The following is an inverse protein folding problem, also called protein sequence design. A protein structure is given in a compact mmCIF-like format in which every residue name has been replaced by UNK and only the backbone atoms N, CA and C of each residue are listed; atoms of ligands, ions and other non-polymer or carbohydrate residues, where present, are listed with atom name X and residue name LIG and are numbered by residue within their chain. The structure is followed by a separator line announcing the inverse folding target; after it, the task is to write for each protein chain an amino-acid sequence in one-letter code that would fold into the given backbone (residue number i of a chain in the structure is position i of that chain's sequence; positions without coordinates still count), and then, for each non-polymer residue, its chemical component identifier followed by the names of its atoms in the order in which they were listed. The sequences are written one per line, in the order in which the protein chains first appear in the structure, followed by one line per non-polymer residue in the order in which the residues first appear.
data_IF_553278389781
#
_entry.id   IF_553278389781
#
_cell.length_a   1.000
_cell.length_b   1.000
_cell.length_c   1.000
_cell.angle_alpha   90.00
_cell.angle_beta   90.00
_cell.angle_gamma   90.00
#
_symmetry.space_group_name_H-M   'P 1'
#
loop_
_entity.id
_entity.type
_entity.pdbx_description
1 polymer ?
#
# COMPACT_ATOMS: atom_id res chain seq x y z
N UNK A 1 -48.93 -10.44 3.08
CA UNK A 1 -49.31 -10.56 1.43
C UNK A 1 -48.57 -9.66 0.90
N UNK A 2 -47.08 -9.90 0.34
CA UNK A 2 -46.06 -9.15 -0.26
C UNK A 2 -46.29 -8.46 -1.13
N UNK A 3 -46.77 -7.72 -1.93
CA UNK A 3 -46.44 -7.21 -3.61
C UNK A 3 -46.24 -7.63 -4.11
N UNK A 4 -45.64 -9.04 -4.83
CA UNK A 4 -44.89 -9.09 -6.09
C UNK A 4 -44.76 -7.49 -7.21
N UNK A 5 -44.04 -7.13 -7.37
CA UNK A 5 -43.49 -5.61 -7.97
C UNK A 5 -43.46 -6.79 -9.61
N UNK A 6 -43.77 -6.38 -10.65
CA UNK A 6 -43.66 -6.99 -11.57
C UNK A 6 -41.72 -6.73 -12.08
N UNK A 7 -40.81 -7.27 -12.85
CA UNK A 7 -39.75 -7.16 -13.03
C UNK A 7 -39.61 -5.97 -13.60
N UNK A 8 -40.17 -5.58 -14.07
CA UNK A 8 -40.30 -4.14 -15.24
C UNK A 8 -40.32 -2.84 -14.29
N UNK A 9 -40.84 -2.94 -13.64
CA UNK A 9 -41.41 -2.01 -12.79
C UNK A 9 -39.88 -1.56 -11.79
N UNK A 10 -39.38 -2.73 -10.91
CA UNK A 10 -38.12 -2.63 -10.44
C UNK A 10 -36.76 -1.98 -10.99
N UNK A 11 -37.09 -2.84 -12.48
CA UNK A 11 -35.69 -1.76 -13.05
C UNK A 11 -35.95 -0.38 -13.59
N UNK A 12 -37.20 0.05 -13.96
CA UNK A 12 -37.42 1.21 -14.03
C UNK A 12 -37.10 2.00 -12.32
N UNK A 13 -37.47 1.68 -11.72
CA UNK A 13 -37.32 2.11 -10.70
C UNK A 13 -35.75 2.65 -9.58
N UNK A 14 -35.23 1.38 -10.21
CA UNK A 14 -33.12 1.15 -10.09
C UNK A 14 -32.98 2.48 -11.05
N UNK A 15 -33.36 2.34 -11.84
CA UNK A 15 -32.78 3.61 -13.51
C UNK A 15 -32.98 4.79 -12.85
N UNK A 16 -34.35 5.14 -12.73
CA UNK A 16 -34.68 6.73 -11.76
C UNK A 16 -33.87 6.40 -10.58
N UNK A 17 -33.84 5.67 -10.09
CA UNK A 17 -32.97 6.19 -8.55
C UNK A 17 -31.33 6.60 -9.14
N UNK A 18 -30.80 5.63 -9.89
CA UNK A 18 -29.30 6.41 -10.67
C UNK A 18 -29.37 7.13 -11.25
N UNK A 19 -30.44 7.34 -11.83
CA UNK A 19 -30.37 9.05 -12.51
C UNK A 19 -30.66 9.95 -11.54
N UNK A 20 -31.47 10.17 -10.29
CA UNK A 20 -31.37 11.20 -9.22
C UNK A 20 -30.44 10.96 -9.09
N UNK A 21 -29.25 9.92 -8.41
CA UNK A 21 -28.26 10.20 -7.52
C UNK A 21 -27.08 11.04 -8.63
N UNK A 22 -26.64 10.53 -9.59
CA UNK A 22 -26.15 11.05 -10.90
C UNK A 22 -26.10 12.59 -10.90
N UNK A 23 -27.27 12.61 -10.90
CA UNK A 23 -27.67 14.53 -10.92
C UNK A 23 -27.84 15.60 -9.85
N UNK A 24 -27.41 14.60 -8.58
CA UNK A 24 -27.39 14.97 -7.05
C UNK A 24 -28.58 15.50 -6.53
N UNK A 25 -29.75 14.96 -7.17
CA UNK A 25 -31.06 15.51 -6.42
C UNK A 25 -31.18 14.79 -4.78
N UNK A 26 -30.71 15.73 -4.50
CA UNK A 26 -30.75 15.24 -2.82
C UNK A 26 -31.74 15.23 -2.04
N UNK A 27 -33.21 16.25 -2.31
CA UNK A 27 -34.40 16.14 -1.77
C UNK A 27 -35.03 15.14 -2.30
N UNK A 28 -35.15 14.67 -3.98
CA UNK A 28 -35.45 13.71 -4.26
C UNK A 28 -35.51 12.02 -4.00
N UNK A 29 -34.17 11.91 -3.11
CA UNK A 29 -33.69 10.27 -2.71
C UNK A 29 -33.99 10.81 -1.04
N UNK A 30 -33.81 11.96 -0.82
CA UNK A 30 -34.55 11.80 0.54
C UNK A 30 -35.85 11.21 1.12
N UNK A 31 -36.77 12.33 -0.02
CA UNK A 31 -38.25 11.66 -0.44
C UNK A 31 -38.33 10.07 -0.68
N UNK A 32 -37.44 9.54 -1.47
CA UNK A 32 -37.56 8.12 -1.71
C UNK A 32 -37.34 7.48 -0.81
N UNK A 33 -36.17 7.83 0.17
CA UNK A 33 -36.24 6.87 1.50
C UNK A 33 -37.39 6.76 2.35
N UNK A 34 -37.67 7.94 2.67
CA UNK A 34 -38.72 8.72 3.30
C UNK A 34 -40.41 7.45 2.92
N UNK A 35 -40.26 7.64 2.02
CA UNK A 35 -41.29 6.65 0.92
C UNK A 35 -41.07 5.11 1.07
N UNK A 36 -40.04 4.83 2.40
CA UNK A 36 -39.05 3.20 2.31
C UNK A 36 -39.12 2.15 1.66
N UNK A 37 -38.85 3.40 0.12
CA UNK A 37 -38.31 2.69 -1.49
C UNK A 37 -36.56 2.11 -1.04
N UNK A 38 -36.65 1.18 -1.35
CA UNK A 38 -35.22 0.77 -1.61
C UNK A 38 -33.83 1.74 -2.39
N UNK A 39 -33.07 1.48 -1.45
CA UNK A 39 -31.90 1.76 -2.25
C UNK A 39 -30.79 0.80 -3.37
N UNK A 40 -31.30 -0.22 -2.90
CA UNK A 40 -30.77 -1.25 -3.80
C UNK A 40 -30.40 -1.28 -5.03
N UNK A 41 -29.51 -1.08 -6.02
CA UNK A 41 -30.22 -1.10 -7.67
C UNK A 41 -29.29 -2.46 -7.98
N UNK A 42 -30.19 -2.93 -9.25
CA UNK A 42 -29.22 -3.67 -9.96
C UNK A 42 -28.04 -3.26 -10.17
N UNK A 43 -27.30 -3.97 -9.82
CA UNK A 43 -25.96 -3.05 -10.25
C UNK A 43 -25.47 -2.78 -11.02
N UNK A 44 -25.23 -1.38 -11.38
CA UNK A 44 -24.83 -0.62 -12.36
C UNK A 44 -23.22 -1.14 -13.28
N UNK A 45 -23.50 -2.01 -13.92
CA UNK A 45 -21.97 -2.46 -14.57
C UNK A 45 -21.34 -1.35 -15.05
N UNK A 46 -20.44 -1.05 -14.62
CA UNK A 46 -18.99 -0.37 -14.64
C UNK A 46 -18.00 -0.94 -15.12
N UNK A 47 -17.35 -1.10 -16.41
CA UNK A 47 -16.15 -1.80 -16.67
C UNK A 47 -15.99 -3.20 -15.86
N UNK A 48 -17.37 -3.71 -16.10
CA UNK A 48 -17.53 -5.23 -15.23
C UNK A 48 -17.76 -5.27 -13.88
N UNK A 49 -17.60 -4.53 -13.18
CA UNK A 49 -17.72 -4.36 -11.80
C UNK A 49 -18.92 -3.98 -11.12
N UNK A 50 -19.90 -4.51 -10.35
CA UNK A 50 -21.21 -4.52 -9.72
C UNK A 50 -21.08 -3.13 -9.23
N UNK A 51 -21.59 -1.85 -8.84
CA UNK A 51 -22.28 -1.14 -8.01
C UNK A 51 -23.16 -0.85 -7.80
N UNK A 52 -23.19 -0.32 -6.64
CA UNK A 52 -24.09 -0.19 -5.33
C UNK A 52 -24.26 1.96 -5.57
N UNK A 53 -25.31 2.18 -4.75
CA UNK A 53 -25.79 3.44 -4.86
C UNK A 53 -24.89 4.80 -4.44
N UNK A 54 -23.71 4.07 -3.47
CA UNK A 54 -23.39 4.87 -2.65
C UNK A 54 -22.21 5.26 -3.45
N UNK A 55 -21.27 3.69 -3.79
CA UNK A 55 -20.62 4.27 -4.86
C UNK A 55 -20.58 5.14 -6.23
N UNK A 56 -22.01 5.15 -6.41
CA UNK A 56 -22.02 6.40 -7.57
C UNK A 56 -22.24 7.51 -7.13
N UNK A 57 -22.75 7.56 -5.74
CA UNK A 57 -22.76 9.32 -4.97
C UNK A 57 -21.37 9.86 -4.95
N UNK A 58 -20.37 8.67 -4.20
CA UNK A 58 -19.10 9.27 -4.37
C UNK A 58 -18.50 10.20 -5.93
N UNK A 59 -18.52 9.52 -6.82
CA UNK A 59 -18.17 9.57 -8.03
C UNK A 59 -18.88 11.30 -7.83
N UNK A 60 -20.19 11.41 -7.84
CA UNK A 60 -20.80 12.63 -7.82
C UNK A 60 -19.69 13.49 -7.11
N UNK A 61 -19.07 13.24 -5.94
CA UNK A 61 -18.09 14.29 -5.12
C UNK A 61 -19.44 15.14 -4.16
N UNK A 62 -20.55 15.10 -4.11
CA UNK A 62 -21.79 15.57 -3.27
C UNK A 62 -21.99 14.84 -1.87
N UNK A 63 -20.76 15.40 -1.31
CA UNK A 63 -20.79 15.34 -0.12
C UNK A 63 -22.32 14.87 1.18
N UNK A 64 -23.07 15.90 1.16
CA UNK A 64 -24.20 15.87 1.67
C UNK A 64 -24.91 14.50 1.14
N UNK A 65 -24.96 14.21 -0.36
CA UNK A 65 -25.21 12.94 -1.21
C UNK A 65 -24.85 11.77 -0.25
N UNK A 66 -23.54 11.89 0.03
CA UNK A 66 -22.63 10.57 0.33
C UNK A 66 -23.16 10.18 1.65
N UNK A 67 -23.02 11.39 2.37
CA UNK A 67 -23.84 11.14 3.88
C UNK A 67 -24.81 10.47 3.92
N UNK A 68 -25.96 11.50 2.80
CA UNK A 68 -27.39 10.59 3.31
C UNK A 68 -27.34 9.27 2.91
N UNK A 69 -27.26 9.23 1.84
CA UNK A 69 -26.86 7.79 1.22
C UNK A 69 -26.07 6.87 2.40
N UNK A 70 -24.91 6.82 2.60
CA UNK A 70 -24.27 6.32 3.46
C UNK A 70 -25.13 5.85 5.03
N UNK A 71 -26.04 6.79 5.61
CA UNK A 71 -26.75 6.76 6.62
C UNK A 71 -27.54 5.56 6.83
N UNK A 72 -28.54 5.53 5.41
CA UNK A 72 -29.37 4.80 4.78
C UNK A 72 -29.07 3.21 4.79
N UNK A 73 -28.05 3.00 4.26
CA UNK A 73 -27.06 2.08 3.38
C UNK A 73 -26.73 1.12 4.79
N UNK A 74 -27.28 -0.35 4.63
CA UNK A 74 -27.34 -1.18 5.96
C UNK A 74 -26.56 -2.39 5.61
N UNK A 75 -26.24 -2.56 3.99
CA UNK A 75 -25.13 -3.54 4.23
C UNK A 75 -23.75 -2.49 4.14
N UNK A 76 -22.69 -3.75 4.56
CA UNK A 76 -21.25 -3.33 4.61
C UNK A 76 -20.71 -2.95 3.76
N UNK A 77 -20.94 -4.29 2.42
CA UNK A 77 -20.25 -3.94 1.90
C UNK A 77 -20.15 -2.73 0.39
N UNK A 78 -21.27 -1.87 0.15
CA UNK A 78 -21.72 -0.94 -0.31
C UNK A 78 -20.70 0.16 0.15
N UNK A 79 -20.60 0.09 1.78
CA UNK A 79 -20.15 1.46 2.68
C UNK A 79 -18.39 0.82 2.51
N UNK A 80 -17.74 -0.31 2.77
CA UNK A 80 -16.47 -0.65 2.83
C UNK A 80 -16.24 -0.58 0.69
N UNK A 81 -16.97 -1.04 -0.06
CA UNK A 81 -16.72 -0.29 -1.64
C UNK A 81 -16.68 1.25 -1.67
N UNK A 82 -17.73 2.15 -0.98
CA UNK A 82 -17.45 3.20 -1.51
C UNK A 82 -15.96 3.75 -0.63
N UNK A 83 -15.61 2.94 0.25
CA UNK A 83 -14.64 3.80 1.14
C UNK A 83 -13.25 3.48 0.56
N UNK A 84 -12.97 2.33 -0.49
CA UNK A 84 -12.04 2.18 -1.44
C UNK A 84 -12.15 3.17 -2.46
N UNK A 85 -13.23 3.40 -3.38
CA UNK A 85 -13.44 4.47 -4.17
C UNK A 85 -13.11 5.77 -3.97
N UNK A 86 -12.93 6.34 -2.35
CA UNK A 86 -13.07 7.61 -1.95
C UNK A 86 -11.58 7.54 -1.86
N UNK A 87 -10.80 6.70 -1.37
CA UNK A 87 -9.21 6.80 -1.22
C UNK A 87 -8.60 6.58 -2.58
N UNK A 88 -9.18 5.70 -3.76
CA UNK A 88 -9.15 5.86 -4.98
C UNK A 88 -8.84 7.11 -5.63
N UNK A 89 -9.97 8.17 -5.44
CA UNK A 89 -10.34 9.76 -5.84
C UNK A 89 -9.88 10.60 -4.96
N UNK A 90 -9.26 9.94 -3.84
CA UNK A 90 -7.89 11.35 -2.78
C UNK A 90 -8.84 12.20 -2.28
N UNK A 91 -9.97 11.21 -1.82
CA UNK A 91 -11.04 12.89 -1.12
C UNK A 91 -10.78 12.35 0.36
N UNK A 92 -10.38 12.77 1.02
CA UNK A 92 -10.46 13.14 2.31
C UNK A 92 -11.27 13.14 3.07
N UNK A 93 -12.51 14.10 2.82
CA UNK A 93 -13.61 14.22 3.66
C UNK A 93 -14.35 13.20 2.70
N UNK A 94 -14.51 12.92 2.28
CA UNK A 94 -15.73 11.02 1.71
C UNK A 94 -14.96 10.04 2.98
N UNK A 95 -13.35 10.03 2.80
CA UNK A 95 -12.71 8.84 3.61
C UNK A 95 -12.71 9.33 5.08
N UNK A 96 -13.26 10.32 5.65
CA UNK A 96 -13.50 10.89 7.15
C UNK A 96 -14.91 10.40 7.29
N UNK A 97 -15.74 10.76 6.20
CA UNK A 97 -17.52 10.61 6.13
C UNK A 97 -17.74 9.14 6.22
N UNK A 98 -17.09 8.24 5.41
CA UNK A 98 -17.55 7.01 5.51
C UNK A 98 -17.59 6.07 6.55
N UNK A 99 -15.92 6.47 7.24
CA UNK A 99 -16.35 5.08 8.90
C UNK A 99 -16.89 5.82 9.55
N UNK A 100 -17.29 7.33 9.51
CA UNK A 100 -18.30 7.98 10.78
C UNK A 100 -19.90 6.89 10.19
N UNK A 101 -19.85 6.41 9.64
CA UNK A 101 -21.21 5.74 8.82
C UNK A 101 -21.16 4.21 8.71
N UNK A 102 -19.80 3.79 9.20
CA UNK A 102 -19.91 2.54 9.19
C UNK A 102 -19.29 1.37 8.28
N UNK A 103 -18.21 2.25 7.33
CA UNK A 103 -17.48 1.90 6.49
C UNK A 103 -16.37 1.25 7.27
N UNK A 104 -15.67 0.15 7.39
CA UNK A 104 -14.45 -0.27 7.98
C UNK A 104 -13.14 0.04 7.28
N UNK A 105 -12.38 0.91 8.15
CA UNK A 105 -11.03 1.06 7.61
C UNK A 105 -10.33 -0.16 7.04
N UNK A 106 -10.58 -1.17 7.58
CA UNK A 106 -9.73 -2.73 6.99
C UNK A 106 -9.93 -3.20 6.01
N UNK A 107 -10.96 -2.48 5.63
CA UNK A 107 -11.58 -3.04 4.11
C UNK A 107 -11.01 -2.60 3.07
N UNK A 108 -9.83 -1.23 3.04
CA UNK A 108 -9.28 -0.68 2.37
C UNK A 108 -7.70 -1.52 2.63
N UNK A 109 -7.21 -2.28 1.93
CA UNK A 109 -5.37 -2.50 2.24
C UNK A 109 -4.97 -1.16 2.25
N UNK A 110 -4.08 -1.58 2.83
CA UNK A 110 -2.98 0.06 3.03
C UNK A 110 -1.90 0.18 1.98
N UNK A 111 -1.89 -1.00 1.27
CA UNK A 111 -1.37 -0.39 -0.04
C UNK A 111 -2.12 0.44 -0.73
N UNK A 112 -2.38 0.35 -1.09
CA UNK A 112 -3.92 1.58 -1.52
C UNK A 112 -3.84 2.57 -1.48
N UNK A 113 -4.11 2.91 -0.08
CA UNK A 113 -3.57 4.29 0.74
C UNK A 113 -2.29 4.64 0.12
N UNK A 114 -1.53 3.55 0.67
CA UNK A 114 0.36 3.96 0.36
C UNK A 114 0.23 4.73 -0.90
N UNK A 115 -0.37 4.00 -1.96
CA UNK A 115 0.11 3.94 -3.41
C UNK A 115 -1.00 5.29 -4.02
N UNK A 116 -1.97 5.76 -3.37
CA UNK A 116 -2.09 7.79 -2.90
C UNK A 116 -1.20 8.55 -3.19
N UNK A 117 -0.19 8.38 -2.40
CA UNK A 117 0.97 9.35 -1.92
C UNK A 117 0.61 10.22 -1.12
N UNK A 118 -0.51 10.27 -0.60
CA UNK A 118 -0.64 11.05 0.28
C UNK A 118 -0.86 11.27 1.88
N UNK A 119 0.62 12.04 2.43
CA UNK A 119 0.71 11.50 3.90
C UNK A 119 -0.24 12.05 5.18
N UNK A 120 -1.43 12.64 4.42
CA UNK A 120 -2.45 12.61 5.60
C UNK A 120 -3.29 11.56 5.68
N UNK A 121 -3.52 11.04 4.21
CA UNK A 121 -4.30 9.52 4.38
C UNK A 121 -3.90 8.66 4.52
N UNK A 122 -2.55 8.30 4.96
CA UNK A 122 -1.60 7.27 5.15
C UNK A 122 -1.75 7.28 6.90
N UNK A 123 -1.33 8.66 7.29
CA UNK A 123 -1.87 8.82 8.82
C UNK A 123 -3.24 8.33 9.83
N UNK A 124 -4.56 9.50 8.32
CA UNK A 124 -5.91 8.92 8.82
C UNK A 124 -6.24 7.20 9.02
N UNK A 125 -5.70 6.29 7.98
CA UNK A 125 -5.41 4.91 8.30
C UNK A 125 -4.61 4.26 9.35
N UNK A 126 -3.53 4.41 9.63
CA UNK A 126 -2.93 3.67 10.17
C UNK A 126 -3.23 4.38 11.98
N UNK A 127 -3.43 5.54 12.23
CA UNK A 127 -4.54 6.23 13.32
C UNK A 127 -5.59 5.76 13.44
N UNK A 128 -6.12 4.77 12.56
CA UNK A 128 -7.43 4.03 12.55
C UNK A 128 -7.62 2.14 12.66
N UNK A 129 -5.83 2.04 12.48
CA UNK A 129 -5.87 0.27 12.67
C UNK A 129 -6.08 -0.16 11.39
N UNK A 130 -5.74 0.52 10.29
CA UNK A 130 -5.40 -0.15 9.21
C UNK A 130 -3.99 -1.09 9.21
N UNK A 131 -4.37 -2.44 8.89
CA UNK A 131 -2.97 -3.11 9.03
C UNK A 131 -1.72 -2.93 8.37
N UNK A 132 -0.92 -2.87 8.58
CA UNK A 132 0.58 -2.26 8.43
C UNK A 132 1.53 -3.86 8.06
N UNK A 133 0.65 -4.73 8.39
CA UNK A 133 2.05 -6.45 8.04
C UNK A 133 0.96 -7.04 7.17
N UNK A 134 0.19 -7.04 6.95
CA UNK A 134 -0.55 -7.95 5.80
C UNK A 134 -0.59 -7.37 4.21
N UNK A 135 0.22 -8.78 3.47
CA UNK A 135 0.15 -8.28 1.87
C UNK A 135 1.72 -7.39 2.24
N UNK A 136 2.51 -7.49 3.57
CA UNK A 136 3.69 -6.12 3.39
C UNK A 136 3.65 -4.55 2.27
N UNK A 137 2.29 -4.21 2.77
CA UNK A 137 2.12 -2.47 2.35
C UNK A 137 3.51 -1.87 1.98
N UNK A 138 4.30 -1.54 3.38
CA UNK A 138 5.45 -0.62 3.16
C UNK A 138 6.61 -1.39 2.41
N UNK A 139 6.90 -2.40 2.29
CA UNK A 139 7.61 -3.31 1.06
C UNK A 139 7.39 -2.81 -0.36
N UNK A 140 5.98 -2.96 -0.79
CA UNK A 140 5.72 -2.36 -1.62
C UNK A 140 5.34 -0.89 -2.31
N UNK A 141 4.90 -0.28 -1.37
CA UNK A 141 5.40 1.02 -1.21
C UNK A 141 6.93 1.99 -1.39
N UNK A 142 7.57 1.80 -0.65
CA UNK A 142 8.96 1.65 -0.81
C UNK A 142 9.65 1.14 -2.37
N UNK A 143 9.10 0.04 -2.84
CA UNK A 143 9.55 -0.83 -4.29
C UNK A 143 8.88 0.42 -4.89
N UNK A 144 7.64 0.87 -5.36
CA UNK A 144 7.16 1.61 -6.02
C UNK A 144 7.39 3.66 -5.78
N UNK A 145 8.45 3.29 -4.85
CA UNK A 145 9.29 4.56 -4.85
C UNK A 145 8.23 5.87 -3.99
N UNK A 146 7.43 5.60 -3.23
CA UNK A 146 5.98 6.51 -2.31
C UNK A 146 7.05 7.10 -1.47
N UNK A 147 7.77 8.66 -1.55
CA UNK A 147 8.88 8.99 -0.75
C UNK A 147 8.10 9.26 0.87
N UNK A 148 6.97 9.63 0.51
CA UNK A 148 5.66 10.33 1.50
C UNK A 148 5.41 9.51 2.18
N UNK A 149 5.77 7.99 1.84
CA UNK A 149 5.58 6.63 3.14
C UNK A 149 6.25 7.06 4.10
N UNK A 150 7.25 7.10 4.29
CA UNK A 150 8.84 7.24 4.62
C UNK A 150 8.68 7.64 6.39
N UNK A 151 8.05 8.84 6.08
CA UNK A 151 8.11 9.81 7.94
C UNK A 151 6.63 9.00 8.25
N UNK A 152 5.59 8.46 7.67
CA UNK A 152 4.64 7.88 8.28
C UNK A 152 5.21 6.37 8.75
N UNK A 153 5.91 5.53 8.34
CA UNK A 153 6.44 4.56 8.54
C UNK A 153 7.11 5.06 9.65
N UNK A 154 7.94 5.54 10.02
CA UNK A 154 9.21 5.93 10.90
C UNK A 154 8.48 6.18 12.02
N UNK A 155 7.57 7.18 12.07
CA UNK A 155 6.57 7.67 13.20
C UNK A 155 5.96 6.66 13.61
N UNK A 156 5.29 5.68 12.99
CA UNK A 156 4.38 4.85 13.23
C UNK A 156 5.03 3.01 13.96
N UNK A 157 6.02 2.65 13.22
CA UNK A 157 6.88 2.04 14.17
C UNK A 157 7.98 2.28 15.65
N UNK A 158 7.51 3.72 15.54
CA UNK A 158 8.17 4.10 17.12
C UNK A 158 7.30 3.73 17.88
N UNK A 159 6.11 3.94 17.17
CA UNK A 159 4.84 4.01 18.03
C UNK A 159 4.38 2.87 18.61
N UNK A 160 4.52 1.91 17.81
CA UNK A 160 4.46 0.33 17.71
C UNK A 160 5.42 -0.62 18.01
N UNK A 161 5.95 -0.71 19.28
CA UNK A 161 7.30 -1.36 19.59
C UNK A 161 6.87 -3.01 18.75
N UNK A 162 5.49 -3.33 19.39
CA UNK A 162 5.29 -4.85 19.15
C UNK A 162 4.96 -5.40 17.88
N UNK A 163 5.44 -4.55 16.51
CA UNK A 163 5.48 -4.79 15.71
C UNK A 163 6.63 -4.08 14.48
N UNK A 164 7.46 -3.87 15.63
CA UNK A 164 8.85 -3.33 14.83
C UNK A 164 9.82 -4.69 14.16
N UNK A 165 9.69 -5.77 14.54
CA UNK A 165 10.49 -6.96 13.32
C UNK A 165 9.38 -6.90 12.52
N UNK A 166 8.65 -6.79 12.20
CA UNK A 166 8.07 -7.32 10.85
C UNK A 166 7.71 -5.95 10.01
N UNK A 167 7.81 -4.57 10.65
CA UNK A 167 8.40 -3.60 9.94
C UNK A 167 9.38 -2.77 9.43
N UNK A 168 10.58 -4.01 10.23
CA UNK A 168 11.61 -3.89 10.02
C UNK A 168 12.59 -4.69 8.88
N UNK A 169 11.22 -5.83 8.49
CA UNK A 169 11.78 -6.82 7.50
C UNK A 169 11.23 -6.54 6.32
N UNK A 170 10.00 -5.46 6.41
CA UNK A 170 9.73 -4.57 4.91
C UNK A 170 10.45 -3.68 4.80
N UNK A 171 10.77 -2.88 5.69
CA UNK A 171 12.47 -1.76 5.09
C UNK A 171 13.63 -2.57 4.79
N UNK A 172 13.88 -3.43 5.85
CA UNK A 172 15.33 -4.43 5.25
C UNK A 172 15.18 -4.87 3.43
N UNK A 173 13.91 -5.18 3.25
CA UNK A 173 13.61 -5.79 1.79
C UNK A 173 13.21 -5.24 0.70
N UNK A 174 12.74 -3.81 1.36
CA UNK A 174 13.08 -2.49 0.24
C UNK A 174 14.08 -2.16 -0.41
N UNK A 175 15.51 -2.23 1.31
CA UNK A 175 16.96 -1.47 1.39
C UNK A 175 17.46 -2.45 0.22
N UNK A 176 17.20 -3.92 -0.31
CA UNK A 176 18.03 -5.32 -0.48
C UNK A 176 17.61 -4.88 -1.68
N UNK A 177 16.47 -4.40 -2.09
CA UNK A 177 15.98 -4.29 -3.73
C UNK A 177 16.59 -3.14 -4.00
N UNK A 178 16.48 -2.24 -3.34
CA UNK A 178 17.63 -0.93 -3.83
C UNK A 178 18.73 -1.06 -3.95
N UNK A 179 19.47 -1.44 -2.64
CA UNK A 179 20.77 -2.10 -3.15
C UNK A 179 21.47 -2.75 -4.39
N UNK A 180 20.74 -3.87 -4.68
CA UNK A 180 20.43 -4.69 -6.47
C UNK A 180 20.56 -3.92 -7.45
N UNK A 181 19.70 -2.80 -7.51
CA UNK A 181 18.89 -1.64 -8.36
C UNK A 181 20.43 -0.56 -8.75
N UNK A 182 21.10 -0.05 -7.67
CA UNK A 182 22.37 0.98 -7.63
C UNK A 182 21.18 2.13 -6.92
N UNK A 183 20.18 1.79 -6.97
CA UNK A 183 19.30 3.28 -6.47
C UNK A 183 20.29 4.07 -5.29
N UNK A 184 21.00 4.75 -4.91
CA UNK A 184 21.83 5.41 -4.26
C UNK A 184 21.12 6.37 -3.37
N UNK A 185 20.02 7.04 -4.20
CA UNK A 185 18.86 7.41 -3.65
C UNK A 185 17.77 6.89 -2.61
N UNK A 186 17.45 5.92 -3.18
CA UNK A 186 16.40 4.89 -1.48
C UNK A 186 16.90 4.44 -1.04
N UNK A 187 18.41 3.64 -1.35
CA UNK A 187 19.64 3.04 -0.05
C UNK A 187 19.29 4.41 0.78
N UNK A 188 20.02 5.45 0.02
CA UNK A 188 20.24 6.42 1.85
C UNK A 188 19.17 7.31 2.38
N UNK A 189 18.09 7.11 1.86
CA UNK A 189 17.14 7.07 2.43
C UNK A 189 16.32 6.47 3.24
N UNK A 190 16.09 4.69 3.51
CA UNK A 190 15.59 3.89 3.59
C UNK A 190 16.95 3.04 4.96
N UNK A 191 17.83 3.89 4.94
CA UNK A 191 18.91 3.71 6.10
C UNK A 191 18.58 4.45 6.95
N UNK A 192 18.31 5.76 6.61
CA UNK A 192 18.04 7.33 7.31
C UNK A 192 16.66 6.57 7.78
N UNK A 193 15.69 6.09 6.93
CA UNK A 193 14.91 5.37 8.10
C UNK A 193 15.10 4.04 8.80
N UNK A 194 16.17 3.50 8.96
CA UNK A 194 16.73 2.80 9.91
C UNK A 194 16.93 1.63 9.14
N UNK A 195 16.90 0.83 8.38
CA UNK A 195 17.38 -0.06 6.95
C UNK A 195 18.14 -0.67 7.31
N UNK A 196 18.40 -1.59 7.83
CA UNK A 196 20.16 -2.58 8.21
C UNK A 196 20.18 -3.49 6.90
N UNK A 197 21.74 -2.89 6.14
CA UNK A 197 22.06 -3.44 4.91
C UNK A 197 22.89 -5.06 5.05
N UNK A 198 22.80 -4.96 6.21
CA UNK A 198 23.48 -6.33 6.45
C UNK A 198 22.05 -7.21 7.19
N UNK A 199 20.83 -6.78 7.13
CA UNK A 199 19.63 -8.21 7.46
C UNK A 199 19.85 -8.89 6.11
N UNK A 200 19.46 -10.24 6.17
CA UNK A 200 19.34 -10.96 5.75
C UNK A 200 17.44 -11.54 5.52
N UNK A 201 17.28 -11.96 4.13
CA UNK A 201 16.40 -11.99 3.57
C UNK A 201 15.45 -12.11 2.05
N UNK A 202 14.55 -12.04 1.94
CA UNK A 202 13.69 -11.43 0.58
C UNK A 202 13.98 -10.60 -0.07
N UNK A 203 14.14 -10.33 -1.24
CA UNK A 203 13.92 -9.26 -2.06
C UNK A 203 12.79 -9.22 -3.17
N UNK A 204 12.07 -7.81 -3.29
CA UNK A 204 10.53 -7.85 -3.93
C UNK A 204 10.34 -8.41 -5.06
N UNK A 205 11.29 -8.92 -5.34
CA UNK A 205 11.36 -9.07 -6.92
C UNK A 205 11.69 -10.49 -7.44
N UNK A 206 12.06 -11.65 -6.46
CA UNK A 206 12.82 -12.57 -6.52
C UNK A 206 11.27 -13.59 -6.53
N UNK A 207 11.18 -14.35 -7.52
CA UNK A 207 9.86 -15.76 -7.59
C UNK A 207 10.33 -16.54 -6.42
N UNK A 208 12.11 -16.77 -6.18
CA UNK A 208 12.29 -17.33 -4.80
C UNK A 208 12.54 -17.21 -3.74
N UNK A 209 11.48 -15.98 -3.25
CA UNK A 209 11.66 -15.47 -1.80
C UNK A 209 11.48 -16.50 -1.17
N UNK A 210 10.58 -17.50 -0.92
CA UNK A 210 10.35 -18.66 -0.48
C UNK A 210 11.80 -19.51 0.34
N UNK A 211 12.64 -19.46 -0.28
CA UNK A 211 13.72 -20.02 0.22
C UNK A 211 14.56 -19.42 1.09
N UNK A 212 14.81 -19.97 2.25
CA UNK A 212 15.57 -18.98 2.75
C UNK A 212 16.85 -19.06 2.64
N UNK A 213 17.74 -20.26 1.74
CA UNK A 213 18.88 -20.13 0.97
C UNK A 213 19.43 -19.28 0.40
N UNK A 214 18.39 -18.76 -0.12
CA UNK A 214 18.81 -17.71 -1.19
C UNK A 214 18.22 -16.46 -0.74
N UNK A 215 18.56 -16.36 0.44
CA UNK A 215 18.50 -15.10 1.30
C UNK A 215 19.66 -14.23 1.23
N UNK A 216 19.66 -13.17 0.64
CA UNK A 216 20.68 -12.03 0.70
C UNK A 216 20.78 -10.97 2.04
N UNK A 217 21.88 -10.26 1.64
CA UNK A 217 21.62 -8.85 2.45
C UNK A 217 21.56 -7.54 1.26
N UNK A 218 22.23 -6.22 1.71
CA UNK A 218 21.86 -5.41 1.20
C UNK A 218 23.23 -5.17 0.23
N UNK A 219 24.39 -6.09 1.48
CA UNK A 219 25.72 -5.90 0.97
C UNK A 219 26.15 -6.34 0.04
N UNK A 220 25.84 -7.90 0.01
CA UNK A 220 25.90 -9.08 -0.97
C UNK A 220 24.74 -8.84 -2.22
N UNK A 221 23.71 -7.86 -2.35
CA UNK A 221 23.40 -7.47 -3.59
C UNK A 221 23.74 -6.20 -4.79
N UNK A 222 24.65 -5.35 -3.65
CA UNK A 222 25.49 -4.65 -4.30
C UNK A 222 26.58 -4.53 -4.95
N UNK A 223 27.25 -5.75 -3.95
CA UNK A 223 28.40 -6.85 -4.55
C UNK A 223 28.14 -7.26 -5.98
N UNK A 224 27.12 -7.95 -5.99
CA UNK A 224 26.73 -8.95 -6.98
C UNK A 224 26.37 -8.07 -7.99
N UNK A 225 25.62 -6.70 -8.41
CA UNK A 225 25.19 -6.19 -9.06
C UNK A 225 26.39 -5.42 -9.88
N UNK A 226 27.44 -4.85 -9.35
CA UNK A 226 28.24 -4.01 -9.59
C UNK A 226 27.95 -2.31 -8.89
N UNK A 227 27.36 -2.25 -8.04
CA UNK A 227 26.63 -0.82 -7.28
C UNK A 227 27.86 -0.20 -6.86
N UNK A 228 29.05 -0.07 -6.97
CA UNK A 228 30.23 0.34 -5.95
C UNK A 228 29.63 1.67 -5.12
N UNK A 229 29.02 2.52 -5.87
CA UNK A 229 28.78 3.86 -5.14
C UNK A 229 27.80 3.33 -3.69
N UNK A 230 26.86 2.61 -4.01
CA UNK A 230 25.97 2.10 -3.14
C UNK A 230 26.94 1.09 -2.21
N UNK A 231 28.25 0.22 -2.48
CA UNK A 231 28.59 -0.13 -1.42
C UNK A 231 29.24 0.56 -1.04
N UNK A 232 30.08 1.71 -1.57
CA UNK A 232 30.53 2.46 -0.41
C UNK A 232 29.96 3.18 0.48
N UNK A 233 28.57 3.30 0.35
CA UNK A 233 27.76 4.17 1.27
C UNK A 233 27.11 3.09 1.70
N UNK A 234 26.79 2.04 2.08
CA UNK A 234 26.84 1.11 2.79
C UNK A 234 28.21 0.56 3.91
N UNK A 235 29.01 1.00 3.72
CA UNK A 235 30.44 0.85 4.45
C UNK A 235 30.26 -0.39 4.86
N UNK A 236 31.01 -1.40 4.03
CA UNK A 236 30.99 -3.04 4.51
C UNK A 236 32.35 -2.39 5.71
N UNK A 237 32.76 -3.39 7.05
CA UNK A 237 33.05 -3.28 7.93
C UNK A 237 34.03 -4.30 8.43
N UNK A 238 35.11 -4.72 8.01
CA UNK A 238 35.99 -5.69 7.82
C UNK A 238 35.81 -6.19 9.08
N UNK A 239 35.87 -6.03 10.56
CA UNK A 239 35.70 -6.25 11.86
C UNK A 239 34.13 -6.95 12.05
N UNK A 240 33.35 -6.55 10.98
CA UNK A 240 31.82 -7.19 11.16
C UNK A 240 31.08 -7.96 10.39
N UNK A 241 31.55 -7.62 9.13
CA UNK A 241 31.06 -8.51 7.95
C UNK A 241 32.18 -8.94 7.18
N UNK A 242 31.45 -10.30 6.32
CA UNK A 242 32.09 -11.43 6.11
C UNK A 242 32.90 -10.91 4.85
N UNK A 243 33.65 -10.21 4.37
CA UNK A 243 34.34 -9.94 3.40
C UNK A 243 34.66 -10.75 2.22
N UNK A 244 34.98 -11.72 2.46
CA UNK A 244 35.80 -13.19 1.62
C UNK A 244 34.22 -13.38 0.94
N UNK A 245 32.96 -13.63 2.10
CA UNK A 245 31.83 -14.19 0.91
C UNK A 245 31.74 -12.90 0.39
N UNK A 246 31.76 -11.43 0.60
CA UNK A 246 31.36 -10.47 -0.28
C UNK A 246 32.12 -10.66 -1.56
N UNK A 247 33.25 -10.74 -1.23
CA UNK A 247 34.26 -11.19 -2.62
C UNK A 247 34.19 -12.07 -3.33
N UNK A 248 33.34 -12.96 -2.62
CA UNK A 248 32.72 -14.15 -3.54
C UNK A 248 32.11 -14.08 -4.59
N UNK A 249 30.83 -13.32 -3.90
CA UNK A 249 29.78 -12.30 -4.77
C UNK A 249 30.30 -11.95 -5.95
N UNK A 250 30.94 -10.69 -5.71
CA UNK A 250 32.14 -9.63 -6.76
C UNK A 250 32.49 -10.15 -7.97
N UNK A 251 33.22 -11.65 -7.63
CA UNK A 251 33.93 -12.56 -8.21
C UNK A 251 32.78 -13.46 -9.19
N UNK A 252 32.06 -14.03 -8.78
CA UNK A 252 30.48 -14.78 -9.57
C UNK A 252 31.18 -14.39 -10.80
N UNK A 253 30.74 -12.85 -11.08
CA UNK A 253 30.41 -12.09 -12.27
C UNK A 253 31.24 -10.95 -12.73
N UNK A 254 32.96 -10.91 -12.16
CA UNK A 254 34.11 -10.22 -12.22
C UNK A 254 33.95 -8.67 -11.78
N UNK A 255 33.47 -8.54 -10.75
CA UNK A 255 32.80 -7.17 -10.67
C UNK A 255 34.46 -6.46 -10.24
N UNK A 256 34.96 -6.11 -11.59
CA UNK A 256 35.97 -5.50 -10.99
C UNK A 256 36.27 -4.30 -10.40
N UNK A 257 35.61 -2.97 -10.19
CA UNK A 257 35.80 -2.07 -9.71
C UNK A 257 35.42 -1.96 -7.57
N UNK A 258 34.17 -3.40 -7.90
CA UNK A 258 33.79 -4.12 -6.30
C UNK A 258 35.12 -4.41 -5.99
N UNK A 259 35.26 -5.71 -6.74
CA UNK A 259 36.40 -7.08 -6.12
C UNK A 259 37.89 -5.74 -5.35
N UNK A 260 38.47 -4.84 -6.44
CA UNK A 260 39.50 -3.63 -6.10
C UNK A 260 39.08 -3.82 -5.19
N UNK A 261 37.91 -2.28 -4.43
CA UNK A 261 37.21 -1.65 -3.05
C UNK A 261 37.33 -2.78 -2.14
N UNK A 262 36.84 -4.10 -2.09
CA UNK A 262 36.87 -4.87 -1.24
C UNK A 262 38.25 -5.58 -0.85
N UNK A 263 39.07 -5.80 -1.69
CA UNK A 263 40.41 -5.95 -1.49
C UNK A 263 41.45 -4.71 -0.66
N UNK A 264 41.11 -3.84 -1.20
CA UNK A 264 41.69 -2.13 -0.73
C UNK A 264 41.44 -2.09 0.94
N UNK A 265 39.94 -2.60 1.30
CA UNK A 265 39.71 -2.55 2.92
C UNK A 265 39.68 -3.51 3.48
N UNK A 266 39.96 -4.55 2.94
CA UNK A 266 41.05 -5.46 3.90
C UNK A 266 40.24 -7.26 3.41
N UNK A 267 39.58 -7.11 2.18
CA UNK A 267 38.67 -8.81 2.42
C UNK A 267 40.45 -9.38 1.26
N UNK A 268 40.41 -10.93 2.12
CA UNK A 268 41.44 -11.58 1.73
C UNK A 268 41.13 -13.18 0.56
N UNK A 269 41.41 -12.85 -0.50
CA UNK A 269 41.22 -13.54 -1.74
C UNK A 269 41.52 -15.16 -1.77
N UNK A 270 42.56 -15.55 -0.71
CA UNK A 270 42.95 -17.03 -0.24
C UNK A 270 42.61 -17.49 0.65
N UNK A 271 41.42 -16.77 1.44
CA UNK A 271 40.79 -17.45 2.84
C UNK A 271 39.68 -18.39 2.00
#
# INVERSE_FOLDING_TARGET
MGKMHPPDAVDNEAKELVRLCRAGRLYEIERWINEGKSLEIPAATKRGKQRSLLEIAVETGFHSLVELIAKHESSQSPKDAALHDAVSSRRLDLVELLPAHGADIKSVPLTDVLLTWEPTLIRFFLDRGADPIEGRPFAEAFGARVRTALRPFVEYKQAHPELVAELQEQLDCALRHFCGQGDLKWVSLLMWAGGDPRSRGPCLEKEYTGDPECYTSGLEEACHSENLDVLKRLKPDPTRDELTELLGWAAIWSRKETLEYLLEIGANPND
#
